data_IF_859502971083
#
_entry.id   IF_859502971083
#
_cell.length_a   1.000
_cell.length_b   1.000
_cell.length_c   1.000
_cell.angle_alpha   90.00
_cell.angle_beta   90.00
_cell.angle_gamma   90.00
#
_symmetry.space_group_name_H-M   'P 1'
#
loop_
_entity.id
_entity.type
_entity.pdbx_description
1 polymer ?
#
# COMPACT_ATOMS: atom_id res chain seq x y z
N UNK A 1 7.28 -7.67 -19.75
CA UNK A 1 6.71 -6.44 -19.99
C UNK A 1 7.05 -5.06 -20.42
N UNK A 2 6.19 -4.17 -20.00
CA UNK A 2 6.91 -2.44 -19.64
C UNK A 2 6.86 -2.68 -18.50
N UNK A 3 7.95 -1.92 -17.95
CA UNK A 3 7.76 -1.53 -16.21
C UNK A 3 6.62 -0.80 -15.55
N UNK A 4 6.16 -1.22 -14.71
CA UNK A 4 5.64 -0.39 -13.75
C UNK A 4 5.96 -0.09 -12.59
N UNK A 5 5.87 1.51 -12.26
CA UNK A 5 6.76 1.94 -10.68
C UNK A 5 5.93 2.21 -9.96
N UNK A 6 5.41 1.15 -9.19
CA UNK A 6 4.95 1.44 -7.37
C UNK A 6 4.99 3.00 -7.00
N UNK A 7 4.48 4.09 -6.61
CA UNK A 7 4.48 5.09 -6.19
C UNK A 7 3.79 5.23 -4.87
N UNK A 8 4.57 5.66 -3.95
CA UNK A 8 4.24 5.82 -2.25
C UNK A 8 3.75 7.34 -2.12
N UNK A 9 2.65 7.31 -1.39
CA UNK A 9 2.29 9.20 -0.58
C UNK A 9 2.05 9.23 1.02
N UNK A 10 1.27 8.69 1.05
CA UNK A 10 1.09 9.07 2.97
C UNK A 10 0.48 8.00 3.48
N UNK A 11 0.73 8.18 4.54
CA UNK A 11 -0.10 7.22 5.61
C UNK A 11 -1.37 8.01 6.60
N UNK A 12 -2.35 8.27 5.64
CA UNK A 12 -3.79 8.71 6.87
C UNK A 12 -4.18 7.57 7.64
N UNK A 13 -5.16 7.96 8.33
CA UNK A 13 -5.49 7.73 9.53
C UNK A 13 -7.35 7.77 9.78
N UNK A 14 -8.21 7.39 9.98
CA UNK A 14 -9.71 8.04 10.06
C UNK A 14 -10.45 8.68 11.47
N UNK A 15 -9.12 7.92 12.49
CA UNK A 15 -9.16 8.52 13.79
C UNK A 15 -8.06 9.79 13.94
N UNK A 16 -7.13 10.03 13.12
CA UNK A 16 -6.45 11.47 13.40
C UNK A 16 -6.47 12.06 12.19
N UNK A 17 -6.23 13.41 12.50
CA UNK A 17 -6.65 14.41 10.98
C UNK A 17 -5.33 14.48 10.29
N UNK A 18 -4.15 14.42 10.99
CA UNK A 18 -2.72 14.48 10.57
C UNK A 18 -2.26 13.52 9.83
N UNK A 19 -1.63 13.68 8.43
CA UNK A 19 -1.59 12.27 7.75
C UNK A 19 0.40 12.55 7.61
N UNK A 20 1.22 11.32 7.49
CA UNK A 20 2.34 11.36 7.66
C UNK A 20 2.87 10.76 6.45
N UNK A 21 4.19 11.13 5.85
CA UNK A 21 4.84 10.82 5.20
C UNK A 21 5.79 9.04 5.08
N UNK A 22 4.94 8.87 3.73
CA UNK A 22 5.23 6.92 3.99
C UNK A 22 6.54 6.53 4.29
N UNK A 23 7.71 6.94 4.33
CA UNK A 23 8.42 7.03 5.53
C UNK A 23 9.19 7.36 6.59
N UNK A 24 7.71 8.11 7.17
CA UNK A 24 8.00 8.05 8.60
C UNK A 24 8.44 6.81 9.08
N UNK A 25 7.06 5.77 8.85
CA UNK A 25 7.36 4.57 9.58
C UNK A 25 9.10 3.92 8.55
N UNK A 26 9.36 2.90 9.53
CA UNK A 26 10.71 2.38 8.87
C UNK A 26 10.41 0.97 7.72
N UNK A 27 9.90 1.66 6.74
CA UNK A 27 10.17 0.80 5.27
C UNK A 27 10.80 0.58 4.64
N UNK A 28 10.82 -0.44 3.71
CA UNK A 28 11.76 -0.27 2.57
C UNK A 28 11.96 0.70 1.56
N UNK A 29 13.36 1.70 1.98
CA UNK A 29 13.52 2.69 1.27
C UNK A 29 14.77 2.78 0.03
N UNK A 30 14.20 3.22 -1.08
CA UNK A 30 15.16 3.11 -2.30
C UNK A 30 16.21 4.14 -1.71
N UNK A 31 17.58 3.73 -2.86
CA UNK A 31 18.94 4.67 -2.59
C UNK A 31 18.51 5.96 -2.39
N UNK A 32 18.10 6.29 -3.45
CA UNK A 32 17.39 7.92 -3.42
C UNK A 32 15.66 8.35 -3.46
N UNK A 33 15.85 9.17 -2.58
CA UNK A 33 14.04 9.38 -2.45
C UNK A 33 13.72 10.48 -3.64
N UNK A 34 12.54 10.25 -4.46
CA UNK A 34 12.71 11.47 -5.61
C UNK A 34 11.05 11.46 -5.22
N UNK A 35 10.31 13.02 -5.14
CA UNK A 35 9.28 13.39 -5.45
C UNK A 35 8.83 13.39 -6.76
N UNK A 36 7.74 12.84 -7.31
CA UNK A 36 7.39 12.37 -8.48
C UNK A 36 6.06 12.87 -8.39
N UNK A 37 6.03 14.15 -8.10
CA UNK A 37 4.66 14.91 -8.18
C UNK A 37 4.16 15.23 -9.85
N UNK A 38 3.32 14.70 -10.12
CA UNK A 38 3.16 14.49 -11.54
C UNK A 38 2.06 16.28 -12.39
N UNK A 39 1.42 16.59 -11.43
CA UNK A 39 0.68 17.77 -11.55
C UNK A 39 0.75 18.55 -10.58
N UNK A 40 0.62 20.33 -11.39
CA UNK A 40 0.64 21.19 -10.68
C UNK A 40 -0.39 21.28 -9.11
N UNK A 41 -2.00 20.36 -9.43
CA UNK A 41 -2.76 20.72 -8.19
C UNK A 41 -1.85 19.40 -6.96
N UNK A 42 -1.45 18.40 -7.24
CA UNK A 42 -0.44 17.68 -6.47
C UNK A 42 0.83 18.73 -5.52
N UNK A 43 1.22 19.48 -6.37
CA UNK A 43 2.23 20.28 -5.80
C UNK A 43 2.08 21.49 -4.82
N UNK A 44 0.85 22.02 -5.26
CA UNK A 44 0.24 22.88 -4.52
C UNK A 44 -0.82 22.55 -3.36
N UNK A 45 -1.01 21.46 -3.29
CA UNK A 45 -1.67 20.28 -2.11
C UNK A 45 -0.29 19.88 -1.30
N UNK A 46 0.99 20.48 -1.92
CA UNK A 46 1.99 19.58 -1.08
C UNK A 46 1.51 18.17 -0.62
N UNK A 47 1.29 17.31 -1.83
CA UNK A 47 1.42 16.17 -1.86
C UNK A 47 2.75 15.06 -2.00
N UNK A 48 3.14 14.82 -1.02
CA UNK A 48 4.82 14.21 -1.55
C UNK A 48 4.47 12.64 -2.06
N UNK A 49 4.34 12.74 -3.06
CA UNK A 49 4.32 11.67 -3.99
C UNK A 49 5.98 11.24 -4.19
N UNK A 50 6.79 9.29 -3.61
CA UNK A 50 7.61 9.57 -3.89
C UNK A 50 8.16 7.94 -4.56
N UNK A 51 9.40 7.77 -4.92
CA UNK A 51 9.32 6.39 -5.25
C UNK A 51 9.67 5.24 -4.51
N UNK A 52 9.04 4.28 -4.67
CA UNK A 52 8.50 2.91 -4.13
C UNK A 52 9.75 2.15 -4.42
N UNK A 53 10.55 0.58 -3.31
CA UNK A 53 11.07 0.25 -4.05
C UNK A 53 10.60 -1.20 -5.35
N UNK A 54 8.97 -1.21 -4.92
CA UNK A 54 8.52 -1.66 -5.85
C UNK A 54 8.07 -1.60 -6.88
N UNK A 55 8.27 -2.22 -8.12
CA UNK A 55 8.42 -2.35 -9.41
C UNK A 55 7.99 -4.10 -10.04
N UNK A 56 6.88 -3.72 -10.66
CA UNK A 56 6.34 -5.23 -11.71
C UNK A 56 6.71 -4.64 -13.27
N UNK A 57 6.63 -5.80 -13.93
CA UNK A 57 5.93 -6.07 -15.16
C UNK A 57 4.76 -6.50 -15.75
N UNK A 58 4.09 -5.61 -16.66
CA UNK A 58 2.68 -5.31 -17.28
C UNK A 58 2.54 -6.67 -17.99
N UNK A 59 1.41 -7.43 -17.58
CA UNK A 59 0.72 -8.72 -18.48
C UNK A 59 1.89 -9.86 -17.24
N UNK A 60 2.63 -9.49 -16.54
CA UNK A 60 3.50 -10.90 -16.08
C UNK A 60 3.10 -10.89 -14.51
N UNK A 61 2.68 -11.83 -14.60
CA UNK A 61 2.69 -12.80 -12.89
C UNK A 61 3.44 -12.77 -11.89
N UNK A 62 4.28 -12.04 -11.12
CA UNK A 62 5.51 -12.23 -10.58
C UNK A 62 5.30 -13.26 -9.19
N UNK A 63 6.00 -13.95 -8.69
CA UNK A 63 5.93 -14.58 -7.64
C UNK A 63 6.40 -13.55 -6.26
N UNK A 64 6.18 -14.09 -5.49
CA UNK A 64 6.09 -12.90 -4.11
C UNK A 64 8.15 -13.37 -3.84
N UNK A 65 8.66 -11.91 -3.83
CA UNK A 65 10.10 -11.37 -3.91
C UNK A 65 10.31 -10.91 -3.00
N UNK A 66 11.34 -11.20 -1.74
CA UNK A 66 11.80 -10.21 -0.84
C UNK A 66 12.38 -8.98 -1.47
N UNK A 67 12.24 -7.68 -1.42
CA UNK A 67 12.52 -6.28 -1.48
C UNK A 67 13.69 -5.72 -0.37
N UNK A 68 13.45 -6.15 0.52
CA UNK A 68 14.55 -5.58 2.09
C UNK A 68 14.31 -6.49 3.36
N UNK A 69 15.36 -6.52 3.65
CA UNK A 69 15.19 -7.34 5.32
C UNK A 69 15.47 -6.03 6.47
N UNK A 70 14.91 -5.74 6.83
CA UNK A 70 14.98 -4.31 8.07
C UNK A 70 14.92 -5.04 9.90
N UNK A 71 15.98 -4.73 10.45
CA UNK A 71 15.39 -4.92 11.97
C UNK A 71 15.24 -3.88 12.35
N UNK A 72 13.48 -4.06 13.27
CA UNK A 72 12.99 -2.64 13.58
C UNK A 72 14.03 -2.54 14.96
N UNK A 73 14.40 -1.20 15.74
CA UNK A 73 14.95 -0.60 16.69
C UNK A 73 13.65 -0.53 17.70
N UNK A 74 13.82 -0.02 18.46
CA UNK A 74 12.45 0.29 19.81
C UNK A 74 11.72 1.32 19.43
N UNK A 75 12.05 2.45 18.99
CA UNK A 75 11.54 3.55 18.30
C UNK A 75 11.12 3.04 17.34
N UNK A 76 11.19 2.56 16.24
CA UNK A 76 10.93 1.89 14.95
C UNK A 76 9.02 1.22 15.47
N UNK A 77 9.88 0.12 16.61
CA UNK A 77 8.64 -0.62 16.97
C UNK A 77 7.63 0.07 17.31
N UNK A 78 8.07 1.20 18.13
CA UNK A 78 6.78 2.16 19.34
C UNK A 78 6.09 2.60 17.98
N UNK A 79 6.80 3.32 16.76
CA UNK A 79 5.88 4.06 15.89
C UNK A 79 5.16 3.32 15.11
N UNK A 80 5.64 1.73 14.86
CA UNK A 80 4.75 1.50 14.16
C UNK A 80 3.30 1.00 15.23
N UNK A 81 3.18 0.48 16.48
CA UNK A 81 2.50 0.09 17.15
C UNK A 81 1.49 1.32 17.17
N UNK A 82 1.79 2.52 17.61
CA UNK A 82 0.81 3.46 17.61
C UNK A 82 0.35 3.88 16.23
N UNK A 83 1.00 3.97 15.08
CA UNK A 83 0.32 3.55 14.16
C UNK A 83 -0.86 2.87 13.68
N UNK A 84 -0.44 1.83 14.38
CA UNK A 84 -1.68 0.47 13.73
C UNK A 84 -2.75 0.89 14.73
N UNK A 85 -2.85 1.23 16.33
CA UNK A 85 -3.80 1.73 17.29
C UNK A 85 -4.33 3.00 16.45
N UNK A 86 -4.04 3.55 16.06
CA UNK A 86 -4.50 5.13 15.46
C UNK A 86 -5.12 4.53 13.97
N UNK A 87 -5.07 3.43 13.45
CA UNK A 87 -5.70 2.97 12.49
C UNK A 87 -5.00 3.50 10.72
N UNK A 88 -3.96 3.98 11.16
CA UNK A 88 -3.18 4.22 9.88
C UNK A 88 -3.18 3.55 9.03
N UNK A 89 -3.28 3.90 7.38
CA UNK A 89 -3.40 2.96 6.43
C UNK A 89 -2.45 4.00 5.59
N UNK A 90 -1.69 2.53 4.88
CA UNK A 90 -0.77 3.29 3.19
C UNK A 90 -1.33 3.51 2.43
N UNK A 91 -1.37 5.02 1.73
CA UNK A 91 -1.86 5.05 0.40
C UNK A 91 -0.70 4.99 -0.38
N UNK A 92 -0.96 3.74 -1.80
CA UNK A 92 0.19 3.61 -2.91
C UNK A 92 -0.64 4.10 -3.94
N UNK A 93 0.04 4.66 -5.18
CA UNK A 93 0.17 5.12 -6.55
C UNK A 93 0.92 4.46 -7.45
N UNK A 94 -0.23 3.67 -8.69
CA UNK A 94 0.10 3.11 -9.62
C UNK A 94 -0.19 4.20 -10.92
N UNK A 95 -0.05 4.52 -11.89
CA UNK A 95 -0.36 5.08 -12.95
C UNK A 95 -1.54 6.30 -12.88
N UNK A 96 -1.21 6.42 -11.49
CA UNK A 96 -2.23 7.97 -11.10
C UNK A 96 -3.51 7.21 -10.51
N UNK A 97 -3.53 6.04 -10.65
CA UNK A 97 -4.57 5.30 -9.81
C UNK A 97 -4.24 5.01 -8.07
N UNK A 98 -5.21 4.98 -7.07
CA UNK A 98 -4.57 5.41 -5.79
C UNK A 98 -4.84 3.24 -5.62
N UNK A 99 -4.01 3.09 -4.62
CA UNK A 99 -4.43 1.58 -4.46
C UNK A 99 -5.75 1.41 -3.74
N UNK A 100 -6.39 0.37 -3.77
CA UNK A 100 -7.63 -0.05 -2.93
C UNK A 100 -7.72 -1.39 -2.32
N UNK A 101 -8.16 -1.37 -1.54
CA UNK A 101 -8.75 -2.66 -0.98
C UNK A 101 -9.94 -3.48 -0.69
N UNK A 102 -10.24 -4.52 -1.78
CA UNK A 102 -11.63 -4.94 -1.74
C UNK A 102 -12.50 -5.23 0.12
N UNK A 103 -12.89 -5.21 0.00
CA UNK A 103 -13.84 -5.28 2.22
C UNK A 103 -15.19 -6.00 1.16
N UNK A 104 -15.43 -7.31 1.63
CA UNK A 104 -16.70 -7.74 1.66
C UNK A 104 -16.98 -8.09 3.11
N UNK A 105 -18.77 -7.03 2.76
CA UNK A 105 -19.21 -7.04 4.24
C UNK A 105 -19.61 -8.07 5.00
N UNK A 106 -19.72 -8.21 6.30
CA UNK A 106 -19.91 -9.37 7.17
C UNK A 106 -21.47 -9.72 7.03
N UNK A 107 -21.99 -9.05 6.32
CA UNK A 107 -24.09 -9.39 6.75
C UNK A 107 -24.55 -10.08 5.47
N UNK A 108 -23.35 -10.65 4.67
CA UNK A 108 -24.31 -11.89 3.63
C UNK A 108 -24.36 -11.09 1.79
N UNK A 109 -24.49 -9.69 2.35
CA UNK A 109 -24.28 -8.90 0.92
C UNK A 109 -23.40 -8.86 0.09
N UNK A 110 -23.83 -8.96 -1.12
CA UNK A 110 -22.38 -9.36 -2.20
C UNK A 110 -21.69 -7.44 -2.03
N UNK A 111 -22.48 -6.67 -1.56
CA UNK A 111 -21.82 -5.68 -1.69
C UNK A 111 -19.96 -5.77 -1.39
N UNK A 112 -19.27 -5.47 -2.59
CA UNK A 112 -17.85 -5.22 -2.39
C UNK A 112 -17.57 -3.98 -2.27
N UNK A 113 -16.80 -3.22 -0.60
CA UNK A 113 -16.56 -2.09 -0.49
C UNK A 113 -14.79 -2.04 -1.01
N UNK A 114 -14.65 -1.02 -1.92
CA UNK A 114 -13.21 -0.27 -2.00
C UNK A 114 -13.35 0.45 -1.18
N UNK A 115 -12.01 0.04 -0.31
CA UNK A 115 -11.39 1.47 0.86
C UNK A 115 -9.82 2.01 0.15
N UNK A 116 -10.00 3.28 0.32
CA UNK A 116 -8.45 3.66 -0.23
C UNK A 116 -7.29 3.04 0.76
N UNK A 117 -6.04 2.67 0.12
CA UNK A 117 -4.69 2.44 1.17
C UNK A 117 -4.85 1.26 1.61
N UNK A 118 -4.42 0.40 2.23
CA UNK A 118 -4.36 -0.87 3.46
C UNK A 118 -3.50 -0.35 4.85
N UNK A 119 -4.72 -0.74 5.59
CA UNK A 119 -4.12 -0.91 7.34
C UNK A 119 -2.60 -1.12 7.15
N UNK A 120 -1.83 -0.22 8.05
CA UNK A 120 -0.14 -0.45 8.58
C UNK A 120 -0.29 -1.82 9.30
N UNK A 121 -0.69 -2.14 9.54
CA UNK A 121 -1.20 -3.82 10.88
C UNK A 121 -2.59 -3.88 11.53
N UNK A 122 -2.48 -4.82 12.04
CA UNK A 122 -3.40 -4.60 13.33
C UNK A 122 -3.45 -5.87 14.24
N UNK A 123 -3.76 -5.65 15.16
CA UNK A 123 -3.58 -6.83 16.71
C UNK A 123 -4.70 -7.50 16.90
N UNK A 124 -3.98 -8.56 16.84
CA UNK A 124 -4.96 -9.84 17.02
C UNK A 124 -3.85 -11.04 18.13
N UNK A 125 -4.65 -12.35 17.92
CA UNK A 125 -3.78 -13.15 18.99
C UNK A 125 -3.31 -14.38 17.93
N UNK A 126 -2.49 -14.43 18.49
CA UNK A 126 -1.89 -16.34 18.65
C UNK A 126 -2.69 -17.15 18.81
N UNK A 127 -2.90 -18.46 18.17
CA UNK A 127 -4.32 -19.16 18.08
C UNK A 127 -3.68 -20.25 19.18
N UNK A 128 -4.45 -20.25 20.20
CA UNK A 128 -4.47 -20.82 21.70
C UNK A 128 -3.55 -19.59 23.04
N UNK A 129 -3.36 -18.41 22.56
CA UNK A 129 -2.51 -17.30 23.22
C UNK A 129 -4.13 -16.15 23.51
N UNK A 130 -4.28 -16.03 24.65
CA UNK A 130 -4.94 -14.46 24.69
C UNK A 130 -4.26 -13.23 25.26
N UNK A 131 -2.92 -13.53 24.90
CA UNK A 131 -2.20 -12.09 24.69
C UNK A 131 -2.34 -11.49 23.24
N UNK A 132 -2.76 -10.48 23.19
CA UNK A 132 -2.95 -9.34 21.98
C UNK A 132 -1.36 -8.90 21.75
N UNK A 133 -0.92 -8.97 20.15
CA UNK A 133 0.13 -8.61 19.96
C UNK A 133 0.17 -8.01 18.60
N UNK A 134 0.82 -7.11 18.14
CA UNK A 134 0.69 -6.25 17.26
C UNK A 134 1.53 -7.12 15.12
N UNK A 135 1.09 -6.87 14.55
CA UNK A 135 0.99 -8.10 13.27
C UNK A 135 0.83 -6.24 12.21
N UNK A 136 2.03 -6.32 11.42
CA UNK A 136 3.12 -5.44 10.89
C UNK A 136 2.35 -6.32 9.52
N UNK A 137 1.58 -5.26 8.25
CA UNK A 137 1.12 -5.62 6.97
C UNK A 137 2.57 -5.16 5.69
N UNK A 138 2.98 -6.54 5.88
CA UNK A 138 4.66 -5.82 5.12
C UNK A 138 4.79 -7.12 4.47
N UNK A 139 3.50 -8.11 4.08
CA UNK A 139 3.41 -8.97 2.47
C UNK A 139 2.29 -8.49 1.74
N UNK A 140 2.47 -7.95 0.77
CA UNK A 140 2.14 -6.86 0.21
C UNK A 140 1.71 -7.67 -1.23
N UNK A 141 0.35 -7.76 -1.46
CA UNK A 141 -0.51 -8.83 -3.08
C UNK A 141 -0.86 -8.10 -3.64
N UNK A 142 -0.52 -7.20 -5.28
CA UNK A 142 -0.67 -6.81 -5.82
C UNK A 142 -1.75 -6.98 -6.69
N UNK A 143 -2.80 -7.02 -7.21
CA UNK A 143 -3.70 -7.24 -8.56
C UNK A 143 -3.43 -6.08 -9.43
N UNK A 144 -3.36 -5.92 -10.45
CA UNK A 144 -3.17 -4.70 -11.71
C UNK A 144 -4.25 -5.00 -12.76
N UNK A 145 -5.15 -4.24 -12.87
CA UNK A 145 -6.18 -4.91 -14.15
C UNK A 145 -5.85 -3.98 -15.11
N UNK A 146 -5.36 -3.95 -16.34
CA UNK A 146 -5.62 -3.53 -17.28
C UNK A 146 -7.07 -4.15 -18.73
N UNK A 147 -6.88 -2.73 -19.55
CA UNK A 147 -7.46 -2.98 -20.54
C UNK A 147 -6.70 -2.89 -21.90
N UNK A 148 -6.86 -3.69 -22.74
CA UNK A 148 -6.27 -4.09 -23.83
C UNK A 148 -6.96 -3.70 -25.10
N UNK A 149 -6.60 -2.60 -26.07
CA UNK A 149 -6.89 -2.25 -27.07
C UNK A 149 -6.36 -3.48 -28.26
N UNK A 150 -7.62 -3.69 -28.78
CA UNK A 150 -7.62 -4.68 -29.78
C UNK A 150 -6.64 -4.37 -31.19
N UNK A 151 -7.28 -2.77 -31.54
CA UNK A 151 -6.55 -2.29 -32.56
C UNK A 151 -4.59 -2.11 -32.76
N UNK A 152 -4.58 -1.62 -32.08
CA UNK A 152 -2.80 -1.47 -31.50
C UNK A 152 -2.17 -1.91 -30.44
N UNK A 153 -2.81 -2.84 -29.90
CA UNK A 153 -2.18 -4.12 -29.34
C UNK A 153 -1.69 -3.21 -28.09
N UNK A 154 -1.91 -1.78 -27.54
CA UNK A 154 -2.05 -0.91 -26.35
C UNK A 154 -3.17 -1.35 -25.03
N UNK A 155 -1.68 -1.10 -23.73
CA UNK A 155 -2.94 -1.67 -22.57
C UNK A 155 -2.52 -0.53 -21.80
N UNK A 156 -3.97 -0.64 -21.07
CA UNK A 156 -3.76 1.30 -19.78
C UNK A 156 -4.48 0.57 -18.93
N UNK A 157 -3.65 0.18 -17.54
CA UNK A 157 -4.03 0.45 -16.51
C UNK A 157 -5.74 0.90 -16.00
N UNK A 158 -6.65 -0.16 -15.66
CA UNK A 158 -7.53 0.77 -15.06
C UNK A 158 -8.22 0.37 -13.61
N UNK A 159 -7.10 -0.61 -12.72
CA UNK A 159 -6.83 -0.68 -11.49
C UNK A 159 -5.95 -1.13 -10.61
N UNK A 160 -6.35 -0.82 -9.63
CA UNK A 160 -4.74 -1.17 -8.64
C UNK A 160 -5.56 -1.64 -7.59
N UNK A 161 -5.22 -2.59 -6.79
CA UNK A 161 -5.58 -3.45 -5.78
C UNK A 161 -4.45 -4.64 -4.75
N UNK A 162 -4.87 -4.10 -3.87
CA UNK A 162 -3.92 -4.89 -2.95
C UNK A 162 -5.04 -6.00 -2.20
N UNK A 163 -4.60 -6.94 -2.12
CA UNK A 163 -5.33 -8.58 -1.99
C UNK A 163 -4.69 -8.61 -0.48
N UNK A 164 -6.02 -8.73 0.31
CA UNK A 164 -5.64 -9.35 1.82
C UNK A 164 -5.33 -10.55 1.33
N UNK A 165 -4.23 -11.02 2.19
CA UNK A 165 -3.71 -12.11 2.45
C UNK A 165 -4.12 -12.79 3.57
N UNK A 166 -5.20 -13.61 4.41
CA UNK A 166 -5.62 -14.37 5.40
C UNK A 166 -3.99 -15.63 5.43
N UNK A 167 -3.34 -15.18 6.18
CA UNK A 167 -2.16 -15.89 6.66
C UNK A 167 -2.58 -16.31 8.36
#
# INVERSE_FOLDING_TARGET
GDPLYVKVNKLSSTKTQLPYDYYFLNYCKPRKIVNNAENLGEVLRGDRIENSVYTFEMREDQPCKVVCRIKLDAESTKNFKEKIDDEYRVNMILDNLPVAVLRQRRDGSQSTTYEHGFRVGFKGNYAGSKEEKYFINNHLSFRVMFHRDTETDAARIVGFEKLIIIG
#
